data_IF_527456928100
#
_entry.id   IF_527456928100
#
_cell.length_a   1.000
_cell.length_b   1.000
_cell.length_c   1.000
_cell.angle_alpha   90.00
_cell.angle_beta   90.00
_cell.angle_gamma   90.00
#
_symmetry.space_group_name_H-M   'P 1'
#
loop_
_entity.id
_entity.type
_entity.pdbx_description
1 polymer ?
#
# COMPACT_ATOMS: atom_id res chain seq x y z
N UNK A 1 50.41 -11.12 -14.72
CA UNK A 1 50.78 -10.26 -15.22
C UNK A 1 49.56 -8.97 -15.14
N UNK A 2 50.61 -7.79 -14.70
CA UNK A 2 50.23 -6.56 -14.78
C UNK A 2 48.85 -6.04 -15.55
N UNK A 3 48.28 -5.51 -14.58
CA UNK A 3 46.99 -4.24 -15.11
C UNK A 3 46.80 -3.52 -13.96
N UNK A 4 48.07 -2.28 -13.70
CA UNK A 4 47.13 -1.26 -12.82
C UNK A 4 46.35 -0.45 -13.81
N UNK A 5 44.85 -0.09 -13.09
CA UNK A 5 44.52 1.44 -13.88
C UNK A 5 44.10 2.16 -12.72
N UNK A 6 44.86 3.30 -12.73
CA UNK A 6 44.75 4.58 -12.22
C UNK A 6 43.93 5.19 -12.78
N UNK A 7 42.67 5.89 -12.59
CA UNK A 7 42.04 7.23 -12.78
C UNK A 7 41.65 8.02 -11.80
N UNK A 8 42.27 8.65 -11.06
CA UNK A 8 41.94 9.40 -9.67
C UNK A 8 41.43 10.65 -10.57
N UNK A 9 40.34 11.09 -10.99
CA UNK A 9 40.24 12.47 -11.50
C UNK A 9 39.53 13.10 -10.21
N UNK A 10 40.46 13.85 -9.42
CA UNK A 10 39.72 14.67 -7.90
C UNK A 10 38.80 15.79 -9.06
N UNK A 11 37.97 16.04 -8.89
CA UNK A 11 36.87 17.03 -8.79
C UNK A 11 37.40 17.79 -7.77
N UNK A 12 37.91 18.95 -8.01
CA UNK A 12 37.36 20.08 -6.75
C UNK A 12 36.21 20.93 -6.84
N UNK A 13 36.07 20.73 -5.89
CA UNK A 13 34.61 21.48 -5.65
C UNK A 13 34.76 23.00 -5.22
N UNK A 14 34.88 23.56 -6.30
CA UNK A 14 34.62 25.30 -5.94
C UNK A 14 34.15 24.91 -4.73
N UNK A 15 34.29 26.02 -3.85
CA UNK A 15 33.58 26.52 -2.33
C UNK A 15 33.25 28.02 -2.55
N UNK A 16 32.15 28.21 -3.96
CA UNK A 16 31.35 29.44 -3.66
C UNK A 16 30.58 29.48 -2.74
N UNK A 17 30.53 30.92 -2.07
CA UNK A 17 29.73 30.44 -0.70
C UNK A 17 28.20 30.91 -1.19
N UNK A 18 27.75 30.23 -0.26
CA UNK A 18 26.31 29.17 -0.65
C UNK A 18 25.12 30.46 -0.54
N UNK A 19 25.47 31.92 0.07
CA UNK A 19 24.84 33.76 -0.39
C UNK A 19 24.72 33.91 -1.56
N UNK A 20 26.17 33.94 -2.26
CA UNK A 20 26.24 34.19 -3.51
C UNK A 20 25.75 33.61 -4.81
N UNK A 21 25.45 31.92 -4.70
CA UNK A 21 24.28 31.61 -5.17
C UNK A 21 22.95 32.02 -5.67
N UNK A 22 22.51 32.30 -4.16
CA UNK A 22 21.18 32.37 -3.97
C UNK A 22 20.84 33.95 -4.31
N UNK A 23 22.14 35.04 -4.49
CA UNK A 23 21.65 36.30 -5.01
C UNK A 23 21.52 35.89 -6.79
N UNK A 24 22.07 35.50 -7.41
CA UNK A 24 22.40 34.96 -8.68
C UNK A 24 21.49 34.24 -8.92
N UNK A 25 20.27 33.71 -8.28
CA UNK A 25 18.96 32.98 -8.60
C UNK A 25 18.04 33.68 -8.36
N UNK A 26 17.88 34.58 -7.69
CA UNK A 26 17.13 35.76 -7.34
C UNK A 26 17.20 36.98 -8.40
N UNK A 27 18.34 36.83 -8.97
CA UNK A 27 18.63 38.23 -10.16
C UNK A 27 17.91 37.85 -11.17
N UNK A 28 17.78 36.72 -11.51
CA UNK A 28 17.47 36.14 -12.75
C UNK A 28 16.01 36.56 -13.24
N UNK A 29 15.39 36.26 -11.89
CA UNK A 29 13.83 36.95 -11.93
C UNK A 29 13.24 37.93 -12.32
N UNK A 30 14.09 38.89 -11.91
CA UNK A 30 13.90 40.13 -11.87
C UNK A 30 13.27 41.30 -13.16
N UNK A 31 13.32 40.93 -14.37
CA UNK A 31 12.70 41.19 -15.45
C UNK A 31 11.48 40.98 -16.14
N UNK A 32 10.63 40.74 -15.21
CA UNK A 32 8.94 40.11 -15.72
C UNK A 32 7.81 41.29 -14.97
N UNK A 33 6.67 42.37 -15.83
CA UNK A 33 5.78 43.18 -15.69
C UNK A 33 5.35 43.01 -14.38
N UNK A 34 5.63 44.03 -13.71
CA UNK A 34 4.60 44.81 -12.51
C UNK A 34 3.44 44.45 -12.57
N UNK A 35 2.94 43.34 -11.59
CA UNK A 35 1.87 43.23 -11.12
C UNK A 35 1.56 42.54 -10.66
N UNK A 36 1.65 41.23 -10.73
CA UNK A 36 1.43 39.73 -10.45
C UNK A 36 2.65 38.89 -9.78
N UNK A 37 2.68 39.23 -8.69
CA UNK A 37 3.45 37.92 -7.66
C UNK A 37 3.17 36.69 -8.46
N UNK A 38 4.04 35.78 -9.11
CA UNK A 38 3.69 34.35 -9.05
C UNK A 38 3.60 33.90 -7.79
N UNK A 39 3.28 32.81 -7.39
CA UNK A 39 3.99 32.24 -6.19
C UNK A 39 5.23 31.31 -5.82
N UNK A 40 5.82 30.96 -7.80
CA UNK A 40 7.34 30.77 -7.43
C UNK A 40 8.29 32.15 -7.57
N UNK A 41 8.01 33.43 -7.32
CA UNK A 41 8.56 35.21 -6.73
C UNK A 41 8.61 34.60 -5.51
N UNK A 42 8.16 33.71 -4.82
CA UNK A 42 8.23 33.73 -3.23
C UNK A 42 9.28 33.07 -2.50
N UNK A 43 9.80 33.74 -1.68
CA UNK A 43 10.89 33.63 -0.94
C UNK A 43 11.27 31.97 -0.74
N UNK A 44 12.48 31.18 -0.80
CA UNK A 44 12.30 29.77 -0.54
C UNK A 44 11.73 29.08 0.50
N UNK A 45 12.03 29.56 1.70
CA UNK A 45 11.88 28.89 3.00
C UNK A 45 10.18 29.21 3.29
N UNK A 46 9.31 30.31 2.31
CA UNK A 46 7.72 30.45 2.35
C UNK A 46 7.86 29.10 1.52
N UNK A 47 8.04 29.27 0.38
CA UNK A 47 7.77 27.94 -0.73
C UNK A 47 7.55 26.81 0.19
N UNK A 48 8.84 26.46 0.74
CA UNK A 48 8.74 25.46 1.45
C UNK A 48 7.83 25.13 2.49
N UNK A 49 7.42 26.31 3.49
CA UNK A 49 6.15 25.77 4.16
C UNK A 49 4.54 25.58 3.65
N UNK A 50 4.71 26.35 2.25
CA UNK A 50 3.56 26.09 1.48
C UNK A 50 3.42 24.67 1.15
N UNK A 51 4.49 24.44 0.51
CA UNK A 51 4.53 22.87 -0.11
C UNK A 51 4.48 22.15 1.00
N UNK A 52 4.76 22.14 2.06
CA UNK A 52 5.07 21.23 3.10
C UNK A 52 3.19 21.12 3.76
N UNK A 53 2.30 22.35 3.33
CA UNK A 53 1.23 22.50 3.96
C UNK A 53 0.49 22.03 3.32
N UNK A 54 0.71 21.99 1.61
CA UNK A 54 0.12 21.17 0.47
C UNK A 54 0.12 19.84 -0.07
N UNK A 55 1.29 19.50 0.75
CA UNK A 55 1.77 18.20 0.76
C UNK A 55 1.08 17.03 1.76
N UNK A 56 0.39 17.64 2.41
CA UNK A 56 -0.80 16.60 3.31
C UNK A 56 -1.18 15.77 2.44
N UNK A 57 -1.56 15.66 0.75
CA UNK A 57 -2.01 14.26 -0.16
C UNK A 57 -0.23 14.68 -0.74
N UNK A 58 0.21 13.06 -1.55
CA UNK A 58 1.06 12.98 -2.51
C UNK A 58 0.55 13.54 -3.78
N UNK A 59 -0.99 13.33 -3.83
CA UNK A 59 -1.37 14.26 -5.32
C UNK A 59 -1.07 15.84 -5.58
N UNK A 60 -1.06 16.05 -4.37
CA UNK A 60 -0.76 17.52 -4.58
C UNK A 60 0.18 17.98 -4.87
N UNK A 61 1.22 17.42 -4.21
CA UNK A 61 2.48 17.49 -4.68
C UNK A 61 3.15 16.88 -5.65
N UNK A 62 2.58 16.31 -6.59
CA UNK A 62 2.48 15.08 -7.84
C UNK A 62 2.13 16.03 -8.41
N UNK A 63 0.95 16.94 -8.35
CA UNK A 63 0.32 18.01 -9.70
C UNK A 63 1.00 19.13 -9.77
N UNK A 64 1.87 19.45 -8.78
CA UNK A 64 2.27 21.01 -8.82
C UNK A 64 3.63 20.70 -9.69
N UNK A 65 4.72 19.42 -9.08
CA UNK A 65 5.91 19.09 -10.33
C UNK A 65 5.54 18.98 -11.29
N UNK A 66 3.92 18.25 -12.21
CA UNK A 66 4.06 18.11 -13.29
C UNK A 66 3.84 19.25 -14.17
N UNK A 67 3.38 20.53 -13.43
CA UNK A 67 3.14 21.58 -14.21
C UNK A 67 4.11 22.25 -14.07
N UNK A 68 5.32 22.51 -13.27
CA UNK A 68 6.37 23.40 -13.47
C UNK A 68 7.80 22.71 -12.68
N UNK A 69 8.69 22.75 -13.70
CA UNK A 69 10.26 22.35 -13.42
C UNK A 69 10.90 22.88 -12.83
N UNK A 70 10.83 24.67 -12.32
CA UNK A 70 11.04 25.64 -11.31
C UNK A 70 10.92 24.34 -9.79
N UNK A 71 9.59 24.07 -9.65
CA UNK A 71 9.02 23.16 -8.55
C UNK A 71 9.71 21.82 -8.39
N UNK A 72 9.80 21.28 -9.75
CA UNK A 72 11.02 20.20 -9.41
C UNK A 72 12.17 20.94 -9.33
N UNK A 73 12.67 21.11 -9.90
CA UNK A 73 14.28 21.75 -9.03
C UNK A 73 14.56 22.09 -7.76
N UNK A 74 12.83 22.89 -7.34
CA UNK A 74 13.16 23.13 -5.75
C UNK A 74 12.82 21.99 -5.01
N UNK A 75 12.34 21.26 -5.78
CA UNK A 75 12.18 20.01 -4.98
C UNK A 75 13.09 18.77 -5.01
N UNK A 76 14.02 18.61 -6.12
CA UNK A 76 14.95 17.82 -6.22
C UNK A 76 16.25 17.97 -6.76
N UNK A 77 16.11 19.62 -7.54
CA UNK A 77 17.48 20.03 -7.56
C UNK A 77 19.10 20.18 -6.64
N UNK A 78 20.03 20.09 -6.80
CA UNK A 78 21.45 19.29 -6.44
C UNK A 78 21.47 20.29 -4.98
N UNK A 79 20.95 20.65 -4.22
CA UNK A 79 21.13 21.39 -3.22
C UNK A 79 20.84 20.42 -2.35
N UNK A 80 20.72 19.24 -2.06
CA UNK A 80 20.28 18.03 -0.61
C UNK A 80 19.88 18.60 0.30
N UNK A 81 18.83 19.47 0.39
CA UNK A 81 18.29 19.76 1.63
C UNK A 81 16.98 19.94 2.10
N UNK A 82 16.93 19.95 3.36
CA UNK A 82 15.95 19.07 4.13
C UNK A 82 14.52 19.98 4.88
N UNK A 83 14.23 20.74 3.60
CA UNK A 83 13.27 22.02 3.70
C UNK A 83 11.83 21.04 3.33
N UNK A 84 11.88 20.60 2.50
CA UNK A 84 10.75 19.89 2.23
C UNK A 84 10.61 18.91 3.09
N UNK A 85 9.77 18.40 4.24
CA UNK A 85 9.44 16.82 4.81
C UNK A 85 9.03 15.85 3.70
N UNK A 86 7.86 16.16 3.01
CA UNK A 86 7.38 15.79 1.91
C UNK A 86 8.69 14.59 0.86
N UNK A 87 8.94 13.74 0.82
CA UNK A 87 9.02 12.78 -0.03
C UNK A 87 8.05 12.12 -0.83
N UNK A 88 8.53 12.40 -2.36
CA UNK A 88 7.30 12.17 -3.37
C UNK A 88 7.61 10.69 -3.64
N UNK A 89 6.58 9.95 -3.59
CA UNK A 89 6.85 8.31 -3.40
C UNK A 89 6.39 8.21 -5.07
N UNK A 90 7.78 7.38 -6.06
CA UNK A 90 7.65 7.24 -7.60
C UNK A 90 6.20 5.96 -7.59
N UNK A 91 5.26 6.62 -8.04
CA UNK A 91 3.70 5.43 -7.87
C UNK A 91 4.30 4.95 -9.63
N UNK A 92 3.44 4.29 -9.46
CA UNK A 92 3.27 3.44 -10.76
C UNK A 92 1.74 3.27 -11.14
N UNK A 93 1.11 3.49 -11.82
CA UNK A 93 -0.33 3.67 -11.62
C UNK A 93 -1.24 2.76 -12.67
N UNK A 94 -1.91 1.91 -12.40
CA UNK A 94 -2.67 1.17 -13.46
C UNK A 94 -4.36 1.33 -13.55
N UNK A 95 -4.45 1.94 -14.49
CA UNK A 95 -6.12 2.00 -14.59
C UNK A 95 -6.34 1.35 -16.25
N UNK A 96 -7.77 1.07 -15.75
CA UNK A 96 -8.18 0.20 -17.36
C UNK A 96 -8.70 1.09 -18.66
N UNK A 97 -8.12 0.47 -19.74
CA UNK A 97 -8.13 1.52 -20.76
C UNK A 97 -9.91 1.99 -20.92
N UNK A 98 -10.12 3.09 -21.25
CA UNK A 98 -11.50 3.59 -21.34
C UNK A 98 -11.67 3.59 -23.11
N UNK A 99 -12.34 2.13 -23.29
CA UNK A 99 -13.00 2.33 -24.73
C UNK A 99 -13.91 2.95 -25.04
N UNK A 100 -13.81 4.48 -25.52
CA UNK A 100 -14.73 5.59 -25.68
C UNK A 100 -15.50 5.33 -26.80
N UNK A 101 -15.17 4.01 -27.73
CA UNK A 101 -16.16 3.80 -29.19
C UNK A 101 -16.87 2.78 -29.37
N UNK A 102 -17.36 1.79 -28.15
CA UNK A 102 -17.86 0.77 -28.17
C UNK A 102 -18.55 0.57 -28.09
N UNK A 103 -20.53 1.19 -29.20
CA UNK A 103 -21.40 1.24 -29.16
C UNK A 103 -22.09 0.17 -28.82
N UNK A 104 -22.91 0.49 -27.42
CA UNK A 104 -24.10 -0.14 -27.07
C UNK A 104 -24.88 -1.59 -27.93
N UNK A 105 -24.68 -2.50 -27.78
CA UNK A 105 -25.39 -3.91 -28.37
C UNK A 105 -25.86 -4.54 -27.45
N UNK A 106 -24.95 -5.12 -26.56
CA UNK A 106 -25.27 -6.22 -25.77
C UNK A 106 -24.22 -6.28 -24.42
N UNK A 107 -24.54 -5.98 -23.45
CA UNK A 107 -24.42 -5.86 -21.83
C UNK A 107 -22.44 -6.34 -21.20
N UNK A 108 -21.42 -6.10 -22.19
CA UNK A 108 -20.60 -6.73 -22.00
C UNK A 108 -19.81 -4.96 -21.82
N UNK A 109 -19.53 -4.57 -20.65
CA UNK A 109 -19.27 -3.42 -20.38
C UNK A 109 -17.74 -3.49 -21.01
N UNK A 110 -16.87 -2.36 -21.73
CA UNK A 110 -15.51 -2.02 -22.25
C UNK A 110 -14.68 -2.02 -21.18
N UNK A 111 -14.88 -2.88 -20.35
CA UNK A 111 -13.27 -2.57 -19.26
C UNK A 111 -12.14 -3.12 -19.88
N UNK A 112 -10.91 -2.75 -18.98
CA UNK A 112 -9.84 -2.59 -19.51
C UNK A 112 -9.66 -4.63 -19.29
N UNK A 113 -8.84 -5.48 -20.13
CA UNK A 113 -8.66 -7.06 -20.55
C UNK A 113 -7.54 -6.86 -19.14
N UNK A 114 -7.70 -7.52 -18.62
CA UNK A 114 -5.92 -7.98 -17.59
C UNK A 114 -5.15 -8.46 -18.23
N UNK A 115 -5.88 -9.56 -19.93
CA UNK A 115 -4.80 -10.01 -20.35
C UNK A 115 -3.54 -8.88 -21.15
N UNK A 116 -4.61 -7.71 -21.43
CA UNK A 116 -3.49 -6.85 -21.87
C UNK A 116 -2.78 -6.04 -21.03
N UNK A 117 -2.99 -5.84 -20.16
CA UNK A 117 -2.23 -5.23 -18.98
C UNK A 117 -1.13 -5.80 -18.36
N UNK A 118 -1.25 -7.50 -18.89
CA UNK A 118 0.06 -8.47 -18.26
C UNK A 118 0.80 -8.26 -19.61
N UNK A 119 0.10 -8.58 -20.79
CA UNK A 119 1.26 -8.56 -22.30
C UNK A 119 2.17 -7.42 -22.15
N UNK A 120 1.19 -6.07 -21.78
CA UNK A 120 2.26 -4.78 -22.13
C UNK A 120 3.20 -4.71 -20.82
N UNK A 121 2.74 -5.38 -19.65
CA UNK A 121 4.15 -5.36 -18.29
C UNK A 121 4.93 -6.32 -19.03
N UNK A 122 4.57 -7.59 -20.03
CA UNK A 122 5.90 -8.69 -20.22
C UNK A 122 6.50 -7.64 -21.31
N UNK A 123 5.72 -6.87 -22.47
CA UNK A 123 6.78 -6.34 -23.26
C UNK A 123 7.92 -5.30 -23.07
N UNK A 124 6.83 -4.47 -21.45
CA UNK A 124 8.19 -3.52 -21.26
C UNK A 124 9.28 -4.43 -20.00
N UNK A 125 9.07 -5.66 -19.69
CA UNK A 125 9.97 -6.44 -18.85
C UNK A 125 11.01 -6.89 -20.24
N UNK A 126 10.45 -6.98 -20.98
CA UNK A 126 11.86 -7.98 -22.03
C UNK A 126 12.31 -6.37 -22.99
N UNK A 127 12.10 -5.10 -22.39
CA UNK A 127 12.76 -4.00 -22.63
C UNK A 127 13.65 -3.66 -21.52
N UNK A 128 15.23 -3.87 -22.12
CA UNK A 128 16.30 -3.50 -20.50
C UNK A 128 15.90 -1.99 -20.06
N UNK A 129 15.82 -0.78 -20.70
CA UNK A 129 15.50 0.16 -20.11
C UNK A 129 14.04 0.58 -19.31
N UNK A 130 13.25 -0.12 -20.09
CA UNK A 130 11.47 0.17 -19.27
C UNK A 130 11.68 -0.74 -18.22
N UNK A 131 12.52 -2.05 -18.22
CA UNK A 131 12.57 -2.67 -16.93
C UNK A 131 13.18 -2.08 -15.61
N UNK A 132 14.40 -1.45 -16.31
CA UNK A 132 15.08 -1.12 -14.97
C UNK A 132 14.12 0.31 -14.59
N UNK A 133 13.28 0.98 -15.90
CA UNK A 133 12.39 2.18 -15.01
C UNK A 133 11.79 1.76 -14.40
N UNK A 134 10.96 0.88 -14.52
CA UNK A 134 10.15 -0.28 -13.57
C UNK A 134 10.68 -0.34 -11.90
N UNK A 135 11.76 -0.61 -11.71
CA UNK A 135 12.26 -1.17 -10.57
C UNK A 135 12.54 0.36 -9.77
N UNK A 136 12.33 1.40 -10.25
CA UNK A 136 12.57 3.30 -9.56
C UNK A 136 11.05 3.39 -8.89
N UNK A 137 10.11 2.78 -9.24
CA UNK A 137 8.97 2.84 -8.00
C UNK A 137 8.77 2.14 -6.87
N UNK A 138 8.29 2.67 -6.04
CA UNK A 138 8.17 2.34 -4.76
C UNK A 138 6.70 2.08 -4.44
N UNK A 139 5.74 2.50 -4.69
CA UNK A 139 4.43 2.39 -4.83
C UNK A 139 3.95 2.14 -6.20
N UNK A 140 2.65 0.86 -6.20
CA UNK A 140 1.74 0.43 -7.44
C UNK A 140 0.33 1.06 -6.79
N UNK A 141 -0.49 1.22 -7.41
CA UNK A 141 -1.83 1.55 -7.38
C UNK A 141 -2.39 1.87 -8.68
N UNK A 142 -3.57 0.45 -8.30
CA UNK A 142 -4.44 -0.09 -9.34
C UNK A 142 -6.16 0.75 -9.06
N UNK A 143 -6.10 1.55 -9.77
CA UNK A 143 -7.31 2.01 -10.09
C UNK A 143 -8.28 1.47 -10.31
N UNK A 144 -9.86 1.69 -10.39
CA UNK A 144 -10.76 0.89 -10.58
C UNK A 144 -10.23 -0.61 -11.03
N UNK A 145 -10.35 -0.98 -10.39
CA UNK A 145 -10.35 -2.21 -9.91
C UNK A 145 -11.11 -2.93 -10.64
N UNK A 146 -11.97 -2.95 -9.84
CA UNK A 146 -13.67 -3.67 -10.73
C UNK A 146 -13.90 -3.31 -12.18
N UNK A 147 -13.43 -2.47 -13.13
CA UNK A 147 -13.26 -2.36 -13.94
C UNK A 147 -12.37 -3.64 -15.09
N UNK A 148 -11.68 -3.99 -14.65
CA UNK A 148 -10.50 -5.04 -14.89
C UNK A 148 -11.95 -6.59 -14.99
N UNK A 149 -11.67 -6.89 -16.73
CA UNK A 149 -12.41 -8.01 -16.96
C UNK A 149 -11.09 -9.26 -17.26
N UNK A 150 -11.23 -10.15 -17.05
CA UNK A 150 -10.59 -11.64 -17.05
C UNK A 150 -11.12 -12.35 -17.91
N UNK A 151 -10.73 -13.10 -18.93
CA UNK A 151 -11.82 -13.96 -19.18
C UNK A 151 -10.37 -15.31 -18.90
N UNK A 152 -10.57 -16.50 -18.12
CA UNK A 152 -9.44 -17.26 -17.75
C UNK A 152 -8.30 -16.96 -18.68
N UNK A 153 -7.15 -16.73 -17.98
CA UNK A 153 -6.03 -16.47 -18.58
C UNK A 153 -5.37 -17.55 -18.38
N UNK A 154 -4.85 -18.17 -19.95
CA UNK A 154 -4.16 -19.32 -19.37
C UNK A 154 -2.99 -19.80 -18.56
N UNK A 155 -2.88 -20.80 -18.04
CA UNK A 155 -1.88 -21.42 -16.96
C UNK A 155 -0.30 -20.76 -17.34
N UNK A 156 -0.33 -21.18 -18.92
CA UNK A 156 1.21 -20.78 -19.24
C UNK A 156 1.26 -19.36 -19.25
N UNK A 157 0.82 -18.23 -19.17
CA UNK A 157 0.61 -16.73 -19.12
C UNK A 157 1.30 -16.29 -17.73
N UNK A 158 0.25 -17.14 -16.72
CA UNK A 158 0.68 -17.29 -15.61
C UNK A 158 1.71 -17.33 -14.89
N UNK A 159 2.27 -18.50 -15.48
CA UNK A 159 3.45 -19.54 -15.11
C UNK A 159 4.73 -18.45 -16.20
N UNK A 160 4.82 -17.89 -17.31
CA UNK A 160 5.31 -16.93 -17.71
C UNK A 160 5.82 -15.35 -17.03
N UNK A 161 4.33 -14.79 -16.86
CA UNK A 161 4.66 -13.34 -15.99
C UNK A 161 5.14 -13.98 -14.23
N UNK A 162 5.02 -14.94 -13.90
CA UNK A 162 6.20 -15.13 -12.71
C UNK A 162 7.29 -15.13 -12.97
N UNK A 163 7.68 -15.57 -13.81
CA UNK A 163 9.39 -15.69 -14.02
C UNK A 163 9.85 -14.80 -14.33
N UNK A 164 9.04 -14.23 -15.31
CA UNK A 164 9.65 -13.33 -16.22
C UNK A 164 9.18 -11.01 -16.14
N UNK A 165 8.65 -11.55 -15.08
CA UNK A 165 7.80 -10.02 -14.75
C UNK A 165 8.17 -9.86 -13.09
N UNK A 166 9.33 -9.34 -12.69
CA UNK A 166 9.00 -8.55 -11.38
C UNK A 166 9.88 -7.02 -11.42
N UNK A 167 8.91 -6.46 -10.26
CA UNK A 167 8.99 -5.08 -10.21
C UNK A 167 9.21 -4.54 -8.35
N UNK A 168 10.98 -5.72 -7.74
CA UNK A 168 11.42 -5.66 -6.73
C UNK A 168 11.48 -4.20 -6.61
N UNK A 169 11.29 -3.07 -6.56
CA UNK A 169 11.29 -2.12 -6.38
C UNK A 169 10.25 -1.71 -5.67
N UNK A 170 8.92 -2.32 -5.77
CA UNK A 170 7.15 -2.03 -5.35
C UNK A 170 7.34 -2.54 -3.73
N UNK A 171 7.46 -1.42 -3.06
CA UNK A 171 7.15 -1.97 -1.25
C UNK A 171 6.02 -1.83 -1.19
N UNK A 172 4.78 -1.04 -1.68
CA UNK A 172 3.46 -0.93 -1.26
C UNK A 172 2.26 -0.91 -2.48
N UNK A 173 1.26 -1.49 -2.46
CA UNK A 173 0.56 -1.69 -3.14
C UNK A 173 -0.98 -1.65 -2.68
N UNK A 174 -1.49 -0.27 -3.39
CA UNK A 174 -2.54 0.22 -3.05
C UNK A 174 -3.66 -0.65 -4.66
N UNK A 175 -4.37 -1.62 -3.94
CA UNK A 175 -5.50 -1.81 -4.55
C UNK A 175 -7.18 -1.74 -4.03
N UNK A 176 -7.12 -0.87 -3.20
CA UNK A 176 -8.24 -0.12 -2.54
C UNK A 176 -9.07 0.58 -3.75
N UNK A 177 -10.41 -0.01 -3.61
CA UNK A 177 -11.64 1.11 -3.74
C UNK A 177 -12.23 1.72 -3.63
N UNK A 178 -12.84 2.77 -4.42
CA UNK A 178 -13.29 4.25 -3.55
C UNK A 178 -14.73 4.14 -2.80
N UNK A 179 -15.50 3.14 -3.36
CA UNK A 179 -16.71 2.78 -3.15
C UNK A 179 -17.13 1.47 -2.04
N UNK A 180 -18.47 1.29 -1.96
CA UNK A 180 -18.90 0.79 -1.04
C UNK A 180 -18.87 -0.89 -1.06
N UNK A 181 -18.51 -1.71 -0.63
CA UNK A 181 -18.09 -3.14 -1.09
C UNK A 181 -19.10 -3.41 -1.77
N UNK A 182 -19.23 -3.65 -3.08
CA UNK A 182 -20.14 -4.39 -3.98
C UNK A 182 -19.20 -5.51 -4.44
N UNK A 183 -20.04 -6.80 -4.13
CA UNK A 183 -19.51 -8.40 -4.06
C UNK A 183 -19.37 -8.48 -5.91
N UNK A 184 -18.29 -8.32 -6.06
CA UNK A 184 -17.81 -8.32 -7.38
C UNK A 184 -16.87 -10.15 -7.24
N UNK A 185 -17.29 -10.47 -8.50
CA UNK A 185 -17.04 -11.95 -8.09
C UNK A 185 -15.56 -12.50 -8.91
N UNK A 186 -14.76 -11.07 -9.77
CA UNK A 186 -13.83 -11.55 -10.51
C UNK A 186 -12.52 -11.22 -10.66
N UNK A 187 -11.72 -10.79 -9.24
CA UNK A 187 -10.95 -9.92 -9.40
C UNK A 187 -9.67 -10.51 -8.18
N UNK A 188 -10.13 -12.26 -8.25
CA UNK A 188 -9.18 -12.85 -7.35
C UNK A 188 -7.85 -13.51 -8.38
N UNK A 189 -8.09 -13.08 -9.84
CA UNK A 189 -7.06 -13.27 -10.77
C UNK A 189 -5.84 -12.17 -11.12
N UNK A 190 -6.45 -11.08 -10.96
CA UNK A 190 -5.16 -9.91 -11.02
C UNK A 190 -4.41 -9.66 -10.02
N UNK A 191 -5.04 -9.92 -8.28
CA UNK A 191 -5.01 -9.88 -7.27
C UNK A 191 -4.05 -10.34 -6.97
N UNK A 192 -4.14 -11.87 -7.40
CA UNK A 192 -3.23 -13.13 -7.29
C UNK A 192 -1.92 -12.68 -8.54
N UNK A 193 -2.12 -12.28 -9.66
CA UNK A 193 -1.20 -11.89 -10.46
C UNK A 193 -0.09 -10.90 -10.09
N UNK A 194 -0.41 -9.60 -9.19
CA UNK A 194 0.36 -8.88 -8.37
C UNK A 194 1.15 -9.59 -7.63
N UNK A 195 0.93 -10.33 -6.69
CA UNK A 195 1.80 -11.11 -5.69
C UNK A 195 2.67 -11.32 -6.45
N UNK A 196 3.09 -12.06 -7.60
CA UNK A 196 4.57 -12.65 -8.22
C UNK A 196 5.17 -11.46 -8.88
N UNK A 197 4.35 -10.45 -9.40
CA UNK A 197 5.00 -9.35 -9.57
C UNK A 197 5.95 -8.07 -8.81
N UNK A 198 5.05 -8.31 -7.30
CA UNK A 198 5.69 -7.28 -6.53
C UNK A 198 5.91 -8.26 -5.47
N UNK A 199 7.40 -8.76 -5.35
CA UNK A 199 7.72 -10.00 -4.36
C UNK A 199 8.21 -9.02 -3.24
N UNK A 200 8.48 -8.30 -3.35
CA UNK A 200 9.53 -7.21 -2.03
C UNK A 200 8.33 -6.45 -1.35
N UNK A 201 7.04 -6.81 -1.15
CA UNK A 201 6.19 -5.83 -1.13
C UNK A 201 5.92 -6.04 0.43
N UNK A 202 5.33 -4.46 1.40
CA UNK A 202 5.56 -4.57 2.41
C UNK A 202 4.40 -3.96 3.04
N UNK A 203 3.50 -3.52 2.54
CA UNK A 203 2.68 -2.73 2.61
C UNK A 203 1.19 -3.16 1.51
N UNK A 204 0.30 -4.07 1.65
CA UNK A 204 -0.84 -3.61 0.67
C UNK A 204 -2.28 -3.29 1.92
N UNK A 205 -2.89 -2.23 0.57
CA UNK A 205 -4.03 -2.06 0.91
C UNK A 205 -4.93 -2.39 0.22
N UNK A 206 -5.89 -2.81 0.92
CA UNK A 206 -7.05 -3.63 -0.07
C UNK A 206 -8.16 -3.41 0.44
N UNK A 207 -8.39 -2.00 1.09
CA UNK A 207 -9.96 -1.28 1.65
C UNK A 207 -11.11 -1.60 0.43
N UNK A 208 -11.81 -1.49 1.05
CA UNK A 208 -13.28 -1.89 0.55
C UNK A 208 -13.62 -2.98 -0.44
N UNK A 209 -12.70 -4.01 -0.46
CA UNK A 209 -12.33 -4.83 -0.86
C UNK A 209 -13.49 -6.35 -0.81
N UNK A 210 -14.21 -7.28 -1.58
CA UNK A 210 -14.33 -8.74 -0.85
C UNK A 210 -13.17 -9.31 -1.25
N UNK A 211 -12.61 -9.53 -0.07
CA UNK A 211 -10.83 -10.50 -0.25
C UNK A 211 -11.37 -11.37 0.34
N UNK A 212 -11.19 -12.88 -0.18
CA UNK A 212 -11.27 -14.07 0.35
C UNK A 212 -9.98 -14.25 0.55
N UNK A 213 -9.88 -15.48 1.28
CA UNK A 213 -8.17 -15.86 2.50
C UNK A 213 -7.87 -15.86 0.98
N UNK A 214 -7.79 -16.66 -0.38
CA UNK A 214 -7.55 -17.18 -1.47
C UNK A 214 -6.18 -16.53 -1.70
N UNK A 215 -6.44 -14.95 -2.09
CA UNK A 215 -5.55 -13.63 -2.80
C UNK A 215 -4.39 -13.50 -1.90
N UNK A 216 -5.73 -13.38 -0.19
CA UNK A 216 -4.42 -13.09 0.87
C UNK A 216 -3.39 -13.94 1.04
N UNK A 217 -3.67 -15.41 0.57
CA UNK A 217 -2.58 -16.41 1.01
C UNK A 217 -1.47 -16.56 0.25
N UNK A 218 -2.21 -15.76 -1.10
CA UNK A 218 -1.00 -15.83 -2.56
C UNK A 218 -0.38 -14.81 -2.23
N UNK A 219 -0.58 -13.37 -2.03
CA UNK A 219 0.20 -12.75 -1.40
C UNK A 219 1.15 -13.08 -0.04
N UNK A 220 0.29 -13.54 0.71
CA UNK A 220 1.24 -13.96 2.00
C UNK A 220 2.28 -14.74 2.04
N UNK A 221 2.00 -15.74 0.88
CA UNK A 221 3.21 -16.57 0.05
C UNK A 221 4.17 -16.32 -0.27
N UNK A 222 4.19 -15.43 -1.16
CA UNK A 222 4.74 -14.87 -2.61
C UNK A 222 5.92 -13.48 -1.98
N UNK A 223 4.85 -12.93 -0.85
CA UNK A 223 5.83 -11.37 -0.22
C UNK A 223 6.15 -11.87 0.83
N UNK A 224 7.41 -12.23 0.77
CA UNK A 224 7.27 -13.10 2.09
C UNK A 224 7.77 -11.81 3.16
N UNK A 225 8.10 -10.49 2.54
CA UNK A 225 8.51 -9.16 3.23
C UNK A 225 7.26 -8.54 3.99
N UNK A 226 5.92 -9.07 3.60
CA UNK A 226 4.89 -8.16 3.73
C UNK A 226 4.23 -8.04 5.27
N UNK A 227 4.45 -6.80 5.80
CA UNK A 227 4.97 -6.11 7.09
C UNK A 227 3.03 -5.68 7.74
N UNK A 228 2.66 -4.81 6.93
CA UNK A 228 1.21 -4.55 6.92
C UNK A 228 0.72 -4.93 5.69
N UNK A 229 -1.03 -5.21 6.76
CA UNK A 229 -2.21 -5.00 5.89
C UNK A 229 -3.23 -4.04 6.26
N UNK A 230 -3.83 -3.58 4.75
CA UNK A 230 -5.13 -2.44 5.28
C UNK A 230 -6.14 -3.08 4.63
N UNK A 231 -7.21 -3.11 5.11
CA UNK A 231 -8.29 -3.80 4.47
C UNK A 231 -9.43 -3.39 5.15
N UNK A 232 -10.00 -2.13 5.54
CA UNK A 232 -10.91 -1.30 6.28
C UNK A 232 -12.55 -1.85 4.79
N UNK A 233 -13.45 -1.21 6.11
CA UNK A 233 -15.22 -1.85 4.93
C UNK A 233 -14.55 -2.77 4.25
N UNK A 234 -14.08 -4.22 4.32
CA UNK A 234 -13.57 -5.42 3.71
C UNK A 234 -14.91 -6.26 3.91
N UNK A 235 -15.17 -7.29 3.26
CA UNK A 235 -15.58 -8.38 3.57
C UNK A 235 -15.43 -9.76 2.95
N UNK A 236 -15.42 -10.82 3.48
CA UNK A 236 -15.04 -12.07 3.04
C UNK A 236 -13.83 -12.87 3.53
N UNK A 237 -12.92 -12.09 5.07
CA UNK A 237 -11.82 -12.38 5.20
C UNK A 237 -11.92 -13.28 6.24
N UNK A 238 -11.29 -14.53 6.35
CA UNK A 238 -11.49 -15.73 7.67
C UNK A 238 -11.04 -14.27 8.95
N UNK A 239 -12.12 -14.73 10.08
CA UNK A 239 -11.70 -14.49 11.35
C UNK A 239 -10.21 -15.24 12.07
N UNK A 240 -10.40 -16.55 11.46
CA UNK A 240 -8.76 -17.34 11.80
C UNK A 240 -7.15 -16.46 11.55
N UNK A 241 -7.71 -15.90 10.59
CA UNK A 241 -6.51 -15.55 9.51
C UNK A 241 -5.89 -16.17 8.20
N UNK A 242 -6.58 -17.47 8.43
CA UNK A 242 -5.92 -18.26 7.22
C UNK A 242 -5.13 -17.69 6.09
N UNK A 243 -5.68 -16.99 5.46
CA UNK A 243 -5.09 -16.03 4.72
C UNK A 243 -3.94 -15.36 5.01
N UNK A 244 -3.49 -15.28 6.05
CA UNK A 244 -2.20 -14.80 6.00
C UNK A 244 -1.41 -15.28 6.72
N UNK A 245 -1.61 -16.63 6.82
CA UNK A 245 -0.43 -17.76 7.99
C UNK A 245 0.98 -17.99 7.30
N UNK A 246 1.14 -17.60 5.84
CA UNK A 246 2.20 -17.73 5.52
C UNK A 246 3.27 -16.17 5.75
N UNK A 247 2.44 -15.05 6.29
CA UNK A 247 3.29 -13.71 6.78
C UNK A 247 4.05 -13.87 7.46
N UNK A 248 5.79 -14.81 8.07
CA UNK A 248 5.46 -14.85 9.53
C UNK A 248 6.72 -13.07 9.71
N UNK A 249 6.27 -12.11 8.86
CA UNK A 249 6.97 -10.67 8.84
C UNK A 249 5.65 -9.56 8.99
N UNK A 250 4.79 -10.13 9.08
CA UNK A 250 3.26 -9.46 9.44
C UNK A 250 3.28 -8.26 11.01
N UNK A 251 3.40 -7.38 10.71
CA UNK A 251 3.18 -6.95 12.11
C UNK A 251 2.23 -5.57 12.06
N UNK A 252 1.59 -5.25 11.28
CA UNK A 252 0.29 -4.04 11.26
C UNK A 252 -0.79 -4.80 10.26
N UNK A 253 -2.04 -5.05 11.06
CA UNK A 253 -3.21 -5.14 10.38
C UNK A 253 -4.33 -4.23 10.79
N UNK A 254 -5.06 -3.86 9.72
CA UNK A 254 -5.90 -2.90 9.84
C UNK A 254 -7.32 -3.14 9.31
N UNK A 255 -8.27 -3.40 9.71
CA UNK A 255 -9.55 -4.02 9.17
C UNK A 255 -10.60 -3.44 10.11
N UNK A 256 -10.80 -1.90 9.94
CA UNK A 256 -11.83 -1.54 10.40
C UNK A 256 -13.24 -1.47 9.89
N UNK A 257 -14.43 -1.53 10.57
CA UNK A 257 -15.68 -1.92 9.58
C UNK A 257 -15.63 -3.03 8.71
N UNK A 258 -14.78 -3.72 8.42
CA UNK A 258 -15.21 -5.53 8.31
C UNK A 258 -15.74 -6.56 8.44
N UNK A 259 -16.28 -7.29 7.64
CA UNK A 259 -17.15 -8.28 7.93
C UNK A 259 -16.37 -9.47 7.39
N UNK A 260 -15.79 -10.19 8.64
CA UNK A 260 -15.20 -11.63 8.37
C UNK A 260 -15.91 -12.66 8.51
N UNK A 261 -15.58 -13.79 7.75
CA UNK A 261 -16.14 -15.15 7.60
C UNK A 261 -15.56 -16.70 8.67
N UNK A 262 -16.32 -17.23 8.97
CA UNK A 262 -16.48 -18.23 9.66
C UNK A 262 -16.72 -19.71 9.60
N UNK A 263 -15.65 -20.71 8.98
CA UNK A 263 -16.20 -21.72 8.13
C UNK A 263 -16.78 -22.67 9.06
N UNK A 264 -17.01 -22.63 10.16
CA UNK A 264 -17.76 -23.75 11.05
C UNK A 264 -18.70 -22.77 12.38
N UNK A 265 -19.78 -23.69 12.40
CA UNK A 265 -20.69 -23.13 13.66
C UNK A 265 -19.78 -23.67 15.12
N UNK A 266 -19.33 -24.88 14.98
CA UNK A 266 -18.09 -25.17 16.14
C UNK A 266 -16.98 -23.55 15.88
N UNK A 267 -16.59 -22.73 15.32
CA UNK A 267 -15.52 -21.94 15.58
C UNK A 267 -16.52 -20.86 15.96
N UNK A 268 -17.55 -20.49 15.65
CA UNK A 268 -18.53 -19.60 16.54
C UNK A 268 -18.41 -19.65 17.92
N UNK A 269 -18.89 -21.13 18.45
CA UNK A 269 -19.07 -21.41 19.34
C UNK A 269 -17.83 -20.86 20.76
N UNK A 270 -16.54 -21.63 19.60
CA UNK A 270 -15.30 -21.57 20.41
C UNK A 270 -14.68 -20.12 20.45
N UNK A 271 -15.00 -19.25 19.22
CA UNK A 271 -14.62 -17.42 19.75
C UNK A 271 -15.38 -17.01 20.55
N UNK A 272 -16.51 -17.55 21.07
CA UNK A 272 -17.61 -16.60 22.01
C UNK A 272 -17.60 -17.45 23.84
N UNK A 273 -16.68 -18.13 23.46
CA UNK A 273 -16.00 -18.64 25.15
C UNK A 273 -14.93 -18.16 25.32
N UNK A 274 -14.76 -18.10 26.42
CA UNK A 274 -13.44 -17.97 27.63
C UNK A 274 -12.41 -19.16 27.39
N UNK A 275 -12.46 -20.34 27.26
CA UNK A 275 -11.87 -21.67 27.58
C UNK A 275 -10.68 -21.61 25.87
N UNK A 276 -9.58 -21.57 26.82
CA UNK A 276 -8.68 -21.84 25.32
C UNK A 276 -8.60 -22.67 25.18
N UNK A 277 -9.12 -22.65 23.61
CA UNK A 277 -9.21 -23.78 22.49
C UNK A 277 -8.09 -23.75 21.83
N UNK A 278 -7.02 -24.40 21.31
CA UNK A 278 -5.96 -24.19 20.56
C UNK A 278 -5.98 -24.09 19.45
N UNK A 279 -5.78 -22.70 18.92
CA UNK A 279 -6.45 -21.69 17.64
C UNK A 279 -7.58 -21.41 17.38
N UNK A 280 -8.31 -21.52 17.78
CA UNK A 280 -9.78 -21.20 18.06
C UNK A 280 -9.67 -19.36 19.05
N UNK A 281 -9.20 -18.64 18.11
CA UNK A 281 -9.16 -17.17 18.87
C UNK A 281 -8.65 -16.55 17.61
N UNK A 282 -9.45 -15.25 17.34
CA UNK A 282 -9.32 -13.92 15.98
C UNK A 282 -7.63 -14.15 15.96
N UNK A 283 -7.94 -14.67 14.85
CA UNK A 283 -5.83 -14.04 13.77
C UNK A 283 -4.99 -15.50 14.47
N UNK A 284 -5.84 -16.03 15.22
CA UNK A 284 -4.84 -17.55 15.21
C UNK A 284 -4.01 -18.03 14.91
N UNK A 285 -4.03 -17.96 13.37
CA UNK A 285 -2.80 -18.50 12.01
C UNK A 285 -1.56 -17.39 11.17
N UNK A 286 -2.12 -15.94 12.45
CA UNK A 286 -1.13 -14.82 11.88
C UNK A 286 -0.87 -14.24 12.90
N UNK A 287 -0.66 -14.51 13.84
CA UNK A 287 -0.49 -13.97 15.00
C UNK A 287 1.10 -14.14 15.80
N UNK A 288 1.85 -14.29 14.81
CA UNK A 288 3.27 -14.56 15.58
C UNK A 288 4.04 -13.34 15.92
N UNK A 289 3.59 -12.81 14.92
CA UNK A 289 5.00 -11.03 14.84
C UNK A 289 3.98 -10.12 14.94
N UNK A 290 2.59 -9.92 15.31
CA UNK A 290 1.76 -8.70 15.49
C UNK A 290 2.40 -7.42 15.89
N UNK A 291 2.54 -6.19 16.19
CA UNK A 291 2.52 -5.45 17.14
C UNK A 291 1.54 -4.10 17.09
N UNK A 292 0.81 -4.41 15.77
CA UNK A 292 -0.48 -3.16 16.19
C UNK A 292 -1.70 -3.84 15.01
N UNK A 293 -2.97 -3.94 15.88
CA UNK A 293 -3.89 -4.69 15.02
C UNK A 293 -5.19 -3.57 15.61
N UNK A 294 -6.35 -3.20 14.49
CA UNK A 294 -7.18 -2.62 14.98
C UNK A 294 -8.46 -3.35 13.75
N UNK A 295 -9.37 -3.83 14.42
CA UNK A 295 -10.90 -4.18 14.42
C UNK A 295 -11.97 -3.65 15.09
N UNK A 296 -11.91 -2.05 14.80
CA UNK A 296 -13.28 -1.62 15.41
C UNK A 296 -14.28 -1.78 14.70
N UNK A 297 -15.48 -1.76 15.03
CA UNK A 297 -16.77 -1.75 14.54
C UNK A 297 -16.77 -2.89 13.64
N UNK A 298 -15.89 -3.94 13.61
CA UNK A 298 -16.10 -5.51 12.66
C UNK A 298 -16.85 -6.27 13.22
N UNK A 299 -17.63 -6.95 12.45
CA UNK A 299 -18.36 -7.80 12.33
C UNK A 299 -17.84 -9.50 12.18
N UNK A 300 -18.83 -10.74 12.40
CA UNK A 300 -18.46 -11.94 11.69
C UNK A 300 -20.02 -12.52 11.56
N UNK A 301 -20.17 -12.01 10.15
CA UNK A 301 -21.63 -12.51 9.52
C UNK A 301 -22.51 -11.19 10.04
N UNK A 302 -23.49 -11.72 10.03
CA UNK A 302 -24.56 -10.47 10.84
C UNK A 302 -24.17 -10.26 12.24
N UNK A 303 -22.78 -10.51 12.46
CA UNK A 303 -23.06 -10.50 13.97
C UNK A 303 -22.19 -9.47 14.40
N UNK A 304 -22.09 -8.71 15.64
CA UNK A 304 -21.27 -7.93 15.86
C UNK A 304 -19.73 -9.30 16.89
N UNK A 305 -18.54 -8.79 16.81
CA UNK A 305 -17.70 -9.74 17.15
C UNK A 305 -17.81 -9.78 19.16
N UNK A 306 -18.12 -10.88 19.44
CA UNK A 306 -18.67 -10.64 21.10
C UNK A 306 -17.12 -10.54 21.85
N UNK A 307 -17.76 -9.97 22.86
CA UNK A 307 -16.25 -9.22 24.22
C UNK A 307 -15.53 -10.66 24.56
N UNK A 308 -16.29 -11.45 24.39
CA UNK A 308 -15.84 -12.95 24.65
C UNK A 308 -14.12 -13.36 24.05
N UNK A 309 -14.34 -13.09 22.86
CA UNK A 309 -13.48 -13.17 21.48
C UNK A 309 -12.66 -12.32 21.34
N UNK A 310 -12.87 -11.02 21.59
CA UNK A 310 -11.61 -10.02 21.67
C UNK A 310 -11.01 -10.21 22.79
N UNK A 311 -11.31 -10.50 23.97
CA UNK A 311 -10.81 -10.86 25.72
C UNK A 311 -9.58 -12.10 25.15
N UNK A 312 -10.39 -13.17 24.64
CA UNK A 312 -9.36 -14.52 23.97
C UNK A 312 -8.36 -13.92 22.78
N UNK A 313 -8.43 -13.07 22.11
CA UNK A 313 -7.65 -12.47 21.16
C UNK A 313 -6.32 -12.08 22.13
N UNK A 314 -6.73 -10.76 23.02
CA UNK A 314 -5.79 -10.42 23.84
C UNK A 314 -5.27 -11.05 24.47
N UNK A 315 -5.51 -12.03 25.57
CA UNK A 315 -4.78 -13.17 26.15
C UNK A 315 -3.93 -14.06 25.26
N UNK A 316 -4.36 -14.28 24.26
CA UNK A 316 -3.46 -15.36 22.99
C UNK A 316 -2.63 -14.48 22.48
N UNK A 317 -2.58 -13.13 22.47
CA UNK A 317 -1.77 -12.28 21.31
C UNK A 317 -0.39 -12.54 21.62
N UNK A 318 0.73 -12.30 20.58
CA UNK A 318 1.65 -12.45 20.70
C UNK A 318 2.59 -11.10 21.70
N UNK A 319 3.88 -11.43 22.22
CA UNK A 319 4.43 -10.39 23.58
C UNK A 319 4.81 -9.17 22.93
N UNK A 320 4.47 -9.52 21.57
CA UNK A 320 5.31 -8.32 20.38
C UNK A 320 4.07 -7.30 20.20
N UNK A 321 3.04 -7.78 20.69
CA UNK A 321 1.47 -6.60 20.45
C UNK A 321 1.93 -5.55 21.25
N UNK A 322 1.62 -4.12 20.90
CA UNK A 322 1.86 -3.38 21.40
C UNK A 322 0.56 -2.03 21.69
N UNK A 323 -0.44 -2.62 20.49
CA UNK A 323 -1.55 -1.54 20.35
C UNK A 323 -2.81 -2.33 20.02
N UNK A 324 -3.51 -2.57 20.62
CA UNK A 324 -5.11 -3.16 19.92
C UNK A 324 -6.01 -2.17 19.81
N UNK A 325 -6.95 -2.07 18.40
CA UNK A 325 -7.87 -1.42 18.47
C UNK A 325 -9.30 -1.97 18.50
N UNK A 326 -10.49 -1.79 19.30
CA UNK A 326 -11.54 -2.83 18.82
C UNK A 326 -12.50 -2.07 19.06
N UNK A 327 -13.44 -2.70 19.50
CA UNK A 327 -14.90 -2.27 20.58
C UNK A 327 -15.11 -2.89 21.43
N UNK A 328 -13.93 -3.28 22.68
CA UNK A 328 -13.90 -3.49 23.85
C UNK A 328 -14.46 -2.87 24.64
N UNK A 329 -15.44 -3.17 25.79
CA UNK A 329 -16.12 -2.56 26.97
C UNK A 329 -15.00 -1.62 27.57
N UNK A 330 -15.28 -0.49 28.29
CA UNK A 330 -14.39 0.13 29.38
C UNK A 330 -14.04 -0.89 30.68
N UNK A 331 -14.76 -1.40 30.76
CA UNK A 331 -14.19 -3.04 32.06
C UNK A 331 -13.18 -3.43 31.80
N UNK A 332 -13.75 -4.10 30.20
CA UNK A 332 -12.70 -5.45 29.86
C UNK A 332 -11.32 -5.01 29.31
N UNK A 333 -11.09 -3.31 29.05
CA UNK A 333 -9.80 -2.74 28.81
C UNK A 333 -9.55 -2.57 30.47
N UNK A 334 -9.67 -2.27 31.47
CA UNK A 334 -9.17 -2.24 32.66
C UNK A 334 -8.86 -3.52 32.89
N UNK A 335 -9.47 -4.33 32.87
CA UNK A 335 -9.29 -5.81 33.33
C UNK A 335 -8.08 -6.47 32.47
N UNK A 336 -7.80 -6.11 31.41
CA UNK A 336 -7.01 -6.72 30.32
C UNK A 336 -5.56 -5.94 30.58
N UNK A 337 -5.97 -4.69 30.53
CA UNK A 337 -4.78 -3.38 30.85
C UNK A 337 -3.90 -4.29 32.71
N UNK A 338 -4.76 -4.71 33.08
CA UNK A 338 -3.61 -5.91 34.48
C UNK A 338 -3.40 -6.53 33.92
N UNK A 339 -3.74 -7.59 33.17
CA UNK A 339 -3.47 -8.47 32.66
C UNK A 339 -2.32 -8.77 31.91
N UNK A 340 -2.53 -7.09 30.63
CA UNK A 340 -1.33 -7.22 29.52
C UNK A 340 -1.01 -6.10 29.89
N UNK A 341 -0.33 -5.42 30.89
CA UNK A 341 -0.12 -4.06 30.77
C UNK A 341 0.69 -3.53 29.63
N UNK A 342 1.88 -4.24 29.06
CA UNK A 342 2.17 -3.77 27.61
C UNK A 342 1.57 -3.56 26.76
N UNK A 343 0.42 -3.95 26.90
CA UNK A 343 -0.90 -3.38 25.52
C UNK A 343 -1.30 -1.98 25.23
N UNK A 344 -1.10 -1.11 24.29
CA UNK A 344 -2.27 -0.24 24.87
C UNK A 344 -3.91 -0.89 23.94
N UNK A 345 -4.69 -0.42 24.53
CA UNK A 345 -5.88 -1.30 24.63
C UNK A 345 -6.77 0.27 24.14
N UNK A 346 -7.44 0.25 22.91
CA UNK A 346 -8.11 1.65 22.51
C UNK A 346 -9.59 1.39 22.17
N UNK A 347 -10.29 2.06 21.86
CA UNK A 347 -11.68 2.47 21.36
C UNK A 347 -12.21 3.02 19.83
#
# INVERSE_FOLDING_TARGET
MRRENSNNNAITRDDTPIFDAIEETNKMIHTSNKGVLSLLDLHIPLLFRIFNYLGETQDELRNLILVSKQVYQICYGSYGRPGIEWRIIPTFEISPLQNEGGGSGGGGGGGGSIETLLTNLYHHSLNTQTKNKLQFYRHMRVNDLQKFHGRNISEDIIQHIKRNIRMSGITMLDISIPLIPMQIPKFGLLTCTLSYIVPNLLELDSSNLSMRDIPLGIFSKNCHFLEKITSNNSTDISLHGFGMSFSDNLRGMYMDNSVFSVYSNTDMHEFSDLVNHERSFIFSHCCKSLERVSIRNARYCDGKITQNALIKFVRNAPSSMRWFRSDLSQDNITMLQLERPGIELVN
#
